data_IF_392228908906
#
_entry.id   IF_392228908906
#
_cell.length_a   1.000
_cell.length_b   1.000
_cell.length_c   1.000
_cell.angle_alpha   90.00
_cell.angle_beta   90.00
_cell.angle_gamma   90.00
#
_symmetry.space_group_name_H-M   'P 1'
#
loop_
_entity.id
_entity.type
_entity.pdbx_description
1 polymer ?
#
# COMPACT_ATOMS: atom_id res chain seq x y z
N UNK A 1 15.04 -2.67 -4.41
CA UNK A 1 13.99 -1.36 -4.47
C UNK A 1 14.14 -1.59 -2.84
N UNK A 2 14.25 -0.76 -2.43
CA UNK A 2 13.92 -0.16 -1.08
C UNK A 2 11.88 -0.02 -0.54
N UNK A 3 11.90 -1.01 0.28
CA UNK A 3 10.07 -0.41 1.00
C UNK A 3 10.20 0.41 1.50
N UNK A 4 8.74 0.45 1.84
CA UNK A 4 8.22 2.32 2.22
C UNK A 4 8.72 2.91 4.15
N UNK A 5 9.17 1.56 4.94
CA UNK A 5 10.07 2.14 5.97
C UNK A 5 11.41 2.40 5.79
N UNK A 6 12.46 1.41 5.01
CA UNK A 6 13.69 2.00 4.62
C UNK A 6 13.74 3.03 3.94
N UNK A 7 12.68 3.97 2.98
CA UNK A 7 12.40 4.87 2.34
C UNK A 7 12.61 6.20 3.31
N UNK A 8 11.44 6.25 4.24
CA UNK A 8 10.83 6.62 5.82
C UNK A 8 12.33 6.77 6.21
N UNK A 9 13.16 6.09 6.89
CA UNK A 9 14.62 5.87 7.21
C UNK A 9 15.65 6.93 6.84
N UNK A 10 15.64 6.84 5.45
CA UNK A 10 16.76 8.09 4.61
C UNK A 10 15.82 9.12 4.52
N UNK A 11 14.64 9.33 4.61
CA UNK A 11 13.80 10.73 4.65
C UNK A 11 14.43 10.98 5.73
N UNK A 12 13.97 10.51 6.82
CA UNK A 12 14.47 11.02 8.56
C UNK A 12 16.14 10.93 8.63
N UNK A 13 16.90 10.51 7.85
CA UNK A 13 18.42 10.59 7.93
C UNK A 13 19.01 11.92 7.34
N UNK A 14 18.13 12.38 5.88
CA UNK A 14 18.10 13.81 5.60
C UNK A 14 17.92 14.75 6.04
N UNK A 15 16.52 14.79 7.02
CA UNK A 15 16.22 15.24 7.37
C UNK A 15 16.83 16.11 8.60
N UNK A 16 17.48 14.87 9.40
CA UNK A 16 18.40 15.25 11.09
C UNK A 16 19.86 15.87 10.25
N UNK A 17 19.66 15.52 8.54
CA UNK A 17 21.32 16.05 8.79
C UNK A 17 20.92 17.60 7.91
N UNK A 18 20.24 17.71 7.41
CA UNK A 18 19.20 19.27 7.35
C UNK A 18 19.59 20.00 8.16
N UNK A 19 18.85 19.87 9.55
CA UNK A 19 18.91 20.22 10.62
C UNK A 19 20.11 20.51 11.58
N UNK A 20 21.16 19.18 11.20
CA UNK A 20 22.32 19.34 12.12
C UNK A 20 23.06 20.44 11.31
N UNK A 21 23.35 20.78 9.90
CA UNK A 21 24.11 21.87 8.88
C UNK A 21 22.94 23.38 9.32
N UNK A 22 21.91 23.86 9.36
CA UNK A 22 21.36 24.71 9.93
C UNK A 22 21.83 25.17 11.04
N UNK A 23 22.10 24.05 11.93
CA UNK A 23 22.14 24.57 13.26
C UNK A 23 23.54 25.36 13.81
N UNK A 24 24.46 23.85 12.64
CA UNK A 24 26.42 24.85 12.92
C UNK A 24 26.20 26.02 12.48
N UNK A 25 25.47 26.20 10.67
CA UNK A 25 25.67 27.52 10.34
C UNK A 25 25.16 28.63 11.27
N UNK A 26 24.50 28.81 12.37
CA UNK A 26 24.07 29.42 13.56
C UNK A 26 25.05 29.68 14.31
N UNK A 27 26.52 28.97 14.33
CA UNK A 27 27.31 29.33 15.23
C UNK A 27 28.83 29.07 14.56
N UNK A 28 29.02 30.61 13.58
CA UNK A 28 29.87 30.60 12.76
C UNK A 28 31.74 30.60 13.62
N UNK A 29 31.89 30.83 15.00
CA UNK A 29 32.26 31.11 15.88
C UNK A 29 33.28 29.18 16.30
N UNK A 30 32.52 28.34 16.06
CA UNK A 30 32.47 26.94 16.10
C UNK A 30 33.53 26.83 15.03
N UNK A 31 34.51 26.79 14.52
CA UNK A 31 35.16 26.83 13.50
C UNK A 31 35.25 25.21 13.19
N UNK A 32 35.81 24.67 14.02
CA UNK A 32 35.93 23.55 13.85
C UNK A 32 35.21 21.99 13.69
N UNK A 33 33.60 22.67 14.25
CA UNK A 33 32.30 22.12 13.52
C UNK A 33 31.91 22.06 12.27
N UNK A 34 32.37 23.79 12.07
CA UNK A 34 31.69 24.17 10.77
C UNK A 34 32.81 23.72 8.85
N UNK A 35 34.21 23.00 9.78
CA UNK A 35 34.83 22.65 8.75
C UNK A 35 34.74 20.92 8.79
N UNK A 36 34.17 20.45 9.73
CA UNK A 36 33.60 18.78 10.05
C UNK A 36 31.96 19.15 8.84
N UNK A 37 31.54 19.81 9.08
CA UNK A 37 30.05 19.86 8.42
C UNK A 37 30.17 20.23 7.20
N UNK A 38 31.36 21.30 6.60
CA UNK A 38 31.06 21.51 5.42
C UNK A 38 30.92 20.89 3.78
N UNK A 39 31.22 19.36 3.93
CA UNK A 39 30.83 18.64 2.88
C UNK A 39 29.71 18.09 2.85
N UNK A 40 28.85 18.41 3.88
CA UNK A 40 27.52 17.44 4.46
C UNK A 40 26.66 18.14 3.64
N UNK A 41 26.30 17.68 2.34
CA UNK A 41 25.20 17.77 1.33
C UNK A 41 23.98 17.74 2.04
N UNK A 42 22.68 18.59 1.81
CA UNK A 42 21.15 18.39 2.05
C UNK A 42 20.15 18.12 0.84
N UNK A 43 19.69 17.29 0.87
CA UNK A 43 18.45 16.94 -0.08
C UNK A 43 16.79 17.15 0.24
N UNK A 44 16.53 18.43 0.13
CA UNK A 44 15.58 18.63 0.91
C UNK A 44 13.88 18.17 -0.27
N UNK A 45 14.38 18.88 -1.28
CA UNK A 45 13.33 17.40 -2.15
C UNK A 45 13.29 16.16 -2.13
N UNK A 46 14.32 15.36 -2.24
CA UNK A 46 14.22 13.92 -2.10
C UNK A 46 13.62 13.71 -0.77
N UNK A 47 13.76 14.45 0.37
CA UNK A 47 13.14 14.54 1.63
C UNK A 47 11.81 14.59 1.63
N UNK A 48 11.38 15.56 0.59
CA UNK A 48 9.85 16.11 0.97
C UNK A 48 9.04 15.39 -0.18
N UNK A 49 10.16 14.27 -1.38
CA UNK A 49 8.97 13.78 -2.03
C UNK A 49 8.82 12.54 -1.52
N UNK A 50 9.83 11.55 -0.69
CA UNK A 50 9.50 10.68 -0.06
C UNK A 50 8.79 10.54 0.68
N UNK A 51 8.39 11.90 1.81
CA UNK A 51 7.27 12.12 2.55
C UNK A 51 5.72 12.01 1.83
N UNK A 52 6.20 12.67 0.76
CA UNK A 52 4.69 13.28 -0.29
C UNK A 52 3.99 11.42 -1.10
N UNK A 53 4.86 10.74 -1.07
CA UNK A 53 4.82 9.82 -2.03
C UNK A 53 4.66 8.11 -1.12
N UNK A 54 5.37 8.10 0.21
CA UNK A 54 5.06 7.46 1.68
C UNK A 54 4.18 7.69 2.54
N UNK A 55 3.47 6.91 3.22
CA UNK A 55 2.75 7.86 4.89
C UNK A 55 3.28 6.60 5.72
N UNK A 56 3.05 6.80 7.14
CA UNK A 56 3.59 6.77 7.91
C UNK A 56 3.90 4.90 8.21
N UNK A 57 2.88 4.78 7.73
CA UNK A 57 2.80 3.27 7.69
C UNK A 57 3.63 2.29 6.65
N UNK A 58 4.71 3.50 5.56
CA UNK A 58 5.42 2.66 4.70
C UNK A 58 4.48 2.23 3.32
N UNK A 59 3.33 2.90 3.39
CA UNK A 59 2.37 2.51 2.45
C UNK A 59 2.58 3.84 1.12
N UNK A 60 2.27 3.48 -0.14
CA UNK A 60 2.67 4.61 -1.07
C UNK A 60 1.09 5.35 -1.28
N UNK A 61 1.24 6.33 -1.20
CA UNK A 61 0.47 7.28 -1.19
C UNK A 61 -0.68 7.73 -2.16
N UNK A 62 -2.27 7.83 -1.89
CA UNK A 62 -2.98 8.55 -3.56
C UNK A 62 -1.76 9.63 -4.39
N UNK A 63 -1.24 10.46 -3.51
CA UNK A 63 -0.86 11.54 -3.93
C UNK A 63 0.70 11.25 -4.47
N UNK A 64 1.45 10.12 -4.46
CA UNK A 64 2.28 9.54 -5.51
C UNK A 64 1.99 9.18 -6.57
N UNK A 65 0.59 9.35 -7.11
CA UNK A 65 0.50 8.40 -9.09
C UNK A 65 -0.87 9.02 -8.47
N UNK A 66 -1.46 9.69 -10.21
CA UNK A 66 -2.86 9.67 -10.40
C UNK A 66 -3.42 8.69 -10.53
N UNK A 67 -2.05 7.36 -11.31
CA UNK A 67 -2.44 6.47 -11.83
C UNK A 67 -3.32 5.13 -10.79
N UNK A 68 -2.04 5.71 -9.81
CA UNK A 68 -2.99 5.00 -8.55
C UNK A 68 -4.03 4.93 -7.77
N UNK A 69 -4.00 6.45 -7.79
CA UNK A 69 -5.56 6.61 -7.49
C UNK A 69 -6.30 6.53 -8.21
N UNK A 70 -6.60 6.65 -9.23
CA UNK A 70 -7.77 6.44 -10.09
C UNK A 70 -7.84 4.66 -10.67
N UNK A 71 -7.11 3.73 -9.95
CA UNK A 71 -7.13 2.32 -9.97
C UNK A 71 -7.48 2.04 -8.43
N UNK A 72 -7.39 2.85 -7.18
CA UNK A 72 -7.96 2.57 -6.23
C UNK A 72 -9.33 3.09 -6.58
N UNK A 73 -9.56 4.00 -6.94
CA UNK A 73 -10.82 4.74 -6.90
C UNK A 73 -11.83 3.39 -7.49
N UNK A 74 -11.31 3.07 -8.08
CA UNK A 74 -11.93 2.14 -9.66
C UNK A 74 -12.13 0.87 -8.71
N UNK A 75 -10.94 0.26 -7.69
CA UNK A 75 -11.31 -0.57 -7.02
C UNK A 75 -12.55 -0.75 -5.94
N UNK A 76 -11.99 0.56 -5.49
CA UNK A 76 -13.24 0.95 -3.99
C UNK A 76 -14.87 0.61 -4.51
N UNK A 77 -14.85 1.66 -6.00
CA UNK A 77 -16.49 1.27 -7.18
C UNK A 77 -16.88 -0.35 -6.99
N UNK A 78 -15.72 -1.55 -7.49
CA UNK A 78 -15.97 -2.79 -8.03
C UNK A 78 -16.50 -3.00 -6.65
N UNK A 79 -15.83 -3.15 -5.09
CA UNK A 79 -15.82 -3.76 -3.83
C UNK A 79 -17.64 -3.19 -3.52
N UNK A 80 -18.00 -1.96 -3.73
CA UNK A 80 -19.08 -1.11 -3.24
C UNK A 80 -19.78 -1.70 -4.47
N UNK A 81 -20.50 -2.10 -5.40
CA UNK A 81 -20.85 -2.84 -6.56
C UNK A 81 -21.33 -4.11 -5.92
N UNK A 82 -20.37 -5.24 -5.70
CA UNK A 82 -20.20 -5.82 -5.24
C UNK A 82 -20.96 -6.77 -3.73
N UNK A 83 -20.71 -5.48 -2.73
CA UNK A 83 -21.34 -5.67 -1.23
C UNK A 83 -23.08 -5.37 -1.45
N UNK A 84 -23.37 -4.41 -2.49
CA UNK A 84 -24.89 -3.98 -2.97
C UNK A 84 -25.57 -5.09 -3.42
N UNK A 85 -25.04 -5.98 -4.00
CA UNK A 85 -25.48 -7.43 -4.96
C UNK A 85 -25.62 -8.06 -3.95
N UNK A 86 -24.37 -8.50 -3.39
CA UNK A 86 -24.04 -9.47 -2.41
C UNK A 86 -25.42 -9.29 -1.49
N UNK A 87 -25.33 -8.04 -0.12
CA UNK A 87 -26.70 -7.54 0.79
C UNK A 87 -28.21 -8.03 -0.28
N UNK A 88 -28.04 -7.87 -1.50
CA UNK A 88 -29.51 -7.74 -1.94
C UNK A 88 -29.86 -9.43 -2.41
N UNK A 89 -28.85 -10.30 -2.33
CA UNK A 89 -28.86 -11.90 -2.08
C UNK A 89 -29.22 -12.50 -0.52
N UNK A 90 -28.47 -11.84 0.24
CA UNK A 90 -28.79 -12.26 1.67
C UNK A 90 -30.20 -11.64 1.83
N UNK A 91 -30.83 -10.84 1.15
CA UNK A 91 -31.79 -10.49 2.02
C UNK A 91 -32.89 -11.23 1.35
N UNK A 92 -32.60 -11.50 -0.32
CA UNK A 92 -33.90 -12.31 -0.85
C UNK A 92 -33.43 -13.61 -0.83
N UNK A 93 -32.49 -14.28 -0.34
CA UNK A 93 -31.98 -15.99 -0.26
C UNK A 93 -31.63 -16.48 1.12
N UNK A 94 -32.37 -15.59 1.78
CA UNK A 94 -31.90 -15.71 3.38
C UNK A 94 -32.25 -17.35 3.23
N UNK A 95 -32.73 -18.08 3.36
CA UNK A 95 -33.38 -19.49 3.58
C UNK A 95 -31.76 -20.38 3.18
N UNK A 96 -31.70 -19.95 2.08
CA UNK A 96 -30.51 -20.97 1.47
C UNK A 96 -29.42 -20.36 1.86
N UNK A 97 -28.97 -19.68 2.79
CA UNK A 97 -27.72 -19.40 3.17
C UNK A 97 -27.65 -19.89 4.65
N UNK A 98 -26.23 -20.49 5.23
CA UNK A 98 -26.25 -20.97 6.00
C UNK A 98 -25.96 -19.81 7.31
N UNK A 99 -25.39 -18.75 7.03
CA UNK A 99 -25.28 -17.30 7.23
C UNK A 99 -25.20 -16.44 6.60
N UNK A 100 -26.04 -15.22 7.42
CA UNK A 100 -26.62 -13.79 6.75
C UNK A 100 -25.35 -12.86 6.55
N UNK A 101 -23.85 -13.28 6.02
CA UNK A 101 -23.02 -12.40 6.01
C UNK A 101 -22.12 -12.80 4.55
N UNK A 102 -21.33 -11.55 4.39
CA UNK A 102 -20.14 -11.57 3.13
C UNK A 102 -18.96 -12.03 3.36
N UNK A 103 -18.07 -12.86 2.88
CA UNK A 103 -16.95 -13.27 3.39
C UNK A 103 -16.12 -13.66 1.94
N UNK A 104 -14.91 -13.38 2.38
CA UNK A 104 -13.96 -13.78 1.50
C UNK A 104 -13.33 -15.03 1.32
N UNK A 105 -13.10 -15.76 0.28
CA UNK A 105 -12.32 -16.79 -0.28
C UNK A 105 -11.59 -16.63 -1.45
N UNK A 106 -10.37 -17.20 -1.63
CA UNK A 106 -9.29 -17.07 -2.13
C UNK A 106 -9.57 -15.40 -3.55
N UNK A 107 -9.21 -14.40 -2.62
CA UNK A 107 -9.46 -13.29 -2.96
C UNK A 107 -10.97 -12.87 -3.48
N UNK A 108 -11.82 -13.51 -3.36
CA UNK A 108 -13.02 -13.41 -3.72
C UNK A 108 -13.99 -13.23 -2.84
N UNK A 109 -15.33 -11.95 -2.95
CA UNK A 109 -16.19 -11.83 -2.37
C UNK A 109 -17.53 -13.27 -2.35
N UNK A 110 -17.76 -14.05 -1.35
CA UNK A 110 -18.64 -15.23 -1.47
C UNK A 110 -19.58 -15.13 -0.70
N UNK A 111 -20.50 -15.91 -1.10
CA UNK A 111 -21.57 -16.06 0.55
C UNK A 111 -21.75 -17.56 1.18
N UNK A 112 -22.27 -17.43 2.28
CA UNK A 112 -21.95 -19.27 2.79
C UNK A 112 -23.16 -20.06 2.35
N UNK A 113 -23.33 -20.37 1.28
CA UNK A 113 -24.54 -21.53 1.37
C UNK A 113 -24.96 -22.67 1.88
N UNK A 114 -25.84 -23.45 2.39
CA UNK A 114 -26.38 -24.50 2.70
C UNK A 114 -26.02 -25.42 1.43
N UNK A 115 -25.48 -26.38 1.84
CA UNK A 115 -24.98 -27.47 0.70
C UNK A 115 -26.31 -28.32 0.19
N UNK A 116 -27.10 -28.16 0.23
CA UNK A 116 -28.66 -28.77 0.22
C UNK A 116 -29.21 -27.86 -0.83
N UNK A 117 -28.96 -26.91 -0.68
CA UNK A 117 -29.55 -25.38 -1.63
C UNK A 117 -28.45 -24.34 -2.11
N UNK A 118 -27.51 -25.29 -2.90
CA UNK A 118 -26.53 -24.82 -3.81
C UNK A 118 -27.10 -24.20 -5.14
N UNK A 119 -28.62 -25.11 -5.41
CA UNK A 119 -28.85 -24.61 -6.74
C UNK A 119 -30.09 -23.18 -6.66
N UNK A 120 -30.04 -22.72 -5.41
CA UNK A 120 -30.92 -21.56 -5.27
C UNK A 120 -30.12 -20.44 -5.46
N UNK A 121 -28.43 -20.68 -5.39
CA UNK A 121 -27.78 -19.39 -5.82
C UNK A 121 -26.70 -19.63 -6.71
N UNK A 122 -27.27 -19.63 -7.89
CA UNK A 122 -26.17 -20.03 -9.06
C UNK A 122 -24.57 -19.17 -9.03
N UNK A 123 -23.29 -20.31 -9.18
CA UNK A 123 -22.40 -19.45 -9.14
C UNK A 123 -21.10 -20.25 -8.89
N UNK A 124 -19.68 -19.95 -8.51
CA UNK A 124 -18.75 -20.97 -8.65
C UNK A 124 -18.53 -20.85 -6.97
N UNK A 125 -18.52 -22.52 -6.58
CA UNK A 125 -17.71 -22.79 -5.44
C UNK A 125 -16.72 -22.56 -5.23
N UNK A 126 -16.04 -21.74 -4.27
CA UNK A 126 -14.80 -21.51 -3.97
C UNK A 126 -14.02 -22.46 -2.82
N UNK A 127 -14.85 -22.83 -1.54
CA UNK A 127 -14.38 -23.51 -0.64
C UNK A 127 -15.79 -24.29 -0.36
N UNK A 128 -15.41 -25.09 0.71
CA UNK A 128 -16.45 -26.00 1.44
C UNK A 128 -16.16 -26.13 2.71
N UNK A 129 -16.94 -26.11 3.65
CA UNK A 129 -16.59 -26.30 5.10
C UNK A 129 -15.97 -27.55 5.38
N UNK A 130 -15.60 -28.20 6.35
CA UNK A 130 -14.60 -29.07 6.81
C UNK A 130 -16.15 -30.24 7.14
N UNK A 131 -17.06 -29.84 7.63
CA UNK A 131 -18.48 -31.03 7.58
C UNK A 131 -18.68 -30.95 6.61
N UNK A 132 -19.06 -30.46 5.02
CA UNK A 132 -19.09 -30.28 4.10
C UNK A 132 -20.60 -29.66 3.61
N UNK A 133 -21.02 -29.26 4.84
CA UNK A 133 -22.62 -28.37 5.38
C UNK A 133 -22.79 -27.23 4.25
N UNK A 134 -21.59 -26.77 4.43
CA UNK A 134 -21.30 -25.38 3.98
C UNK A 134 -20.68 -24.95 2.59
N UNK A 135 -21.21 -24.56 1.48
CA UNK A 135 -20.46 -23.73 0.40
C UNK A 135 -20.57 -22.14 0.57
N UNK A 136 -19.00 -22.33 0.39
CA UNK A 136 -18.65 -20.43 -0.19
C UNK A 136 -18.76 -20.37 -1.68
N UNK A 137 -20.11 -19.55 -2.16
CA UNK A 137 -20.47 -19.63 -3.79
C UNK A 137 -19.82 -17.91 -4.02
N UNK A 138 -19.76 -17.72 -4.95
CA UNK A 138 -19.13 -16.70 -6.21
C UNK A 138 -20.34 -17.05 -6.14
N UNK A 139 -21.24 -15.79 -5.97
CA UNK A 139 -22.77 -15.57 -7.46
C UNK A 139 -22.40 -15.21 -8.51
N UNK A 140 -22.98 -15.76 -9.78
CA UNK A 140 -22.72 -15.07 -11.21
C UNK A 140 -22.82 -14.01 -11.41
N UNK A 141 -23.58 -13.14 -10.57
CA UNK A 141 -23.87 -11.80 -10.91
C UNK A 141 -22.71 -10.75 -10.02
N UNK A 142 -21.83 -11.94 -9.41
CA UNK A 142 -20.40 -10.71 -9.04
C UNK A 142 -19.14 -11.42 -9.77
N UNK A 143 -19.44 -12.37 -10.04
CA UNK A 143 -17.81 -13.01 -11.06
C UNK A 143 -17.37 -12.28 -12.04
N UNK A 144 -17.39 -10.41 -12.38
CA UNK A 144 -17.14 -9.84 -13.46
C UNK A 144 -16.70 -8.99 -12.39
N UNK A 145 -17.30 -8.62 -11.51
CA UNK A 145 -16.82 -7.71 -10.62
C UNK A 145 -15.12 -7.95 -9.81
N UNK A 146 -15.23 -9.38 -9.25
CA UNK A 146 -14.20 -10.31 -8.82
C UNK A 146 -13.15 -10.10 -9.40
N UNK A 147 -13.34 -10.30 -10.98
CA UNK A 147 -12.26 -10.40 -11.75
C UNK A 147 -11.97 -8.96 -11.73
N UNK A 148 -12.68 -7.85 -12.00
CA UNK A 148 -12.00 -6.43 -12.17
C UNK A 148 -11.31 -6.23 -10.75
N UNK A 149 -11.90 -6.13 -9.59
CA UNK A 149 -10.85 -5.87 -8.21
C UNK A 149 -9.94 -6.72 -8.16
N UNK A 150 -9.56 -8.06 -8.62
CA UNK A 150 -8.16 -9.13 -8.46
C UNK A 150 -7.44 -8.54 -9.50
N UNK A 151 -8.02 -8.17 -10.84
CA UNK A 151 -7.00 -6.85 -11.92
C UNK A 151 -6.35 -5.88 -10.96
N UNK A 152 -7.08 -5.18 -10.77
CA UNK A 152 -7.19 -3.67 -10.12
C UNK A 152 -6.03 -3.58 -8.84
N UNK A 153 -6.50 -5.18 -8.29
CA UNK A 153 -5.11 -5.36 -6.59
C UNK A 153 -3.88 -4.98 -7.57
N UNK A 154 -3.62 -6.21 -8.14
CA UNK A 154 -2.58 -6.28 -9.28
C UNK A 154 -1.74 -5.52 -9.96
N UNK A 155 -2.78 -4.36 -10.83
CA UNK A 155 -2.10 -3.09 -10.87
C UNK A 155 -1.96 -2.02 -9.96
N UNK A 156 -2.47 -2.04 -8.91
CA UNK A 156 -1.96 -1.43 -7.76
C UNK A 156 -0.65 -1.73 -7.22
N UNK A 157 -0.63 -2.80 -7.33
CA UNK A 157 0.91 -3.67 -6.39
C UNK A 157 1.86 -2.99 -7.57
N UNK A 158 1.33 -3.25 -8.60
CA UNK A 158 2.42 -2.79 -9.77
C UNK A 158 3.04 -1.72 -9.71
N UNK A 159 1.89 -0.40 -9.23
CA UNK A 159 2.37 1.11 -9.93
C UNK A 159 3.10 1.24 -8.98
N UNK A 160 2.26 0.69 -7.24
CA UNK A 160 3.06 1.40 -6.00
C UNK A 160 4.69 0.58 -6.04
N UNK A 161 4.87 -0.57 -6.50
CA UNK A 161 6.22 -0.88 -6.62
C UNK A 161 6.96 -0.31 -7.89
N UNK A 162 6.41 0.59 -8.80
CA UNK A 162 6.82 1.33 -9.94
C UNK A 162 7.43 2.55 -8.92
N UNK A 163 6.68 3.42 -8.25
CA UNK A 163 6.95 4.27 -7.12
C UNK A 163 7.91 3.88 -6.82
N UNK A 164 7.93 3.01 -5.71
CA UNK A 164 9.23 2.63 -4.83
C UNK A 164 10.67 2.93 -5.71
N UNK A 165 10.41 1.74 -6.71
CA UNK A 165 11.67 1.81 -7.60
C UNK A 165 12.34 3.43 -7.98
N UNK A 166 11.44 4.00 -8.54
CA UNK A 166 11.64 5.14 -9.07
C UNK A 166 12.42 6.38 -7.91
N UNK A 167 11.91 6.25 -6.53
CA UNK A 167 12.33 6.58 -5.20
C UNK A 167 13.80 6.20 -4.84
N UNK A 168 13.58 4.85 -4.59
CA UNK A 168 15.14 3.72 -4.78
C UNK A 168 16.45 4.21 -5.18
N UNK A 169 15.96 4.35 -7.03
CA UNK A 169 17.15 5.37 -7.84
C UNK A 169 17.33 6.70 -7.44
N UNK A 170 16.33 7.47 -6.99
CA UNK A 170 16.84 8.79 -6.08
C UNK A 170 18.09 8.75 -5.07
N UNK A 171 17.73 7.93 -4.22
CA UNK A 171 17.78 7.46 -3.33
C UNK A 171 19.66 7.18 -3.34
N UNK A 172 19.81 6.34 -4.48
CA UNK A 172 21.25 5.29 -4.58
C UNK A 172 22.04 6.47 -5.97
N UNK A 173 21.30 7.70 -6.52
CA UNK A 173 22.37 8.74 -6.86
C UNK A 173 22.84 9.29 -5.66
N UNK A 174 22.44 9.58 -4.81
CA UNK A 174 23.23 10.55 -3.37
C UNK A 174 23.55 9.51 -2.63
N UNK A 175 23.92 8.15 -2.96
CA UNK A 175 24.34 6.96 -1.59
C UNK A 175 26.02 7.11 -1.38
N UNK A 176 26.44 8.59 -1.87
CA UNK A 176 27.98 9.15 -1.74
C UNK A 176 27.70 10.11 -0.84
N UNK A 177 26.85 10.85 -0.62
CA UNK A 177 26.65 11.84 0.15
C UNK A 177 25.95 11.08 1.32
N UNK A 178 25.13 9.97 1.28
CA UNK A 178 24.82 9.93 2.47
C UNK A 178 26.07 8.89 3.36
N UNK A 179 26.92 7.99 2.56
CA UNK A 179 27.93 7.81 3.29
C UNK A 179 28.72 8.70 3.81
N UNK A 180 28.97 9.65 3.18
CA UNK A 180 29.95 10.90 4.01
C UNK A 180 29.31 11.48 5.21
N UNK A 181 27.92 11.50 5.09
CA UNK A 181 27.06 11.97 6.54
C UNK A 181 27.18 11.25 7.13
N UNK A 182 27.22 9.72 7.27
CA UNK A 182 27.30 8.69 8.36
C UNK A 182 29.00 8.65 8.53
N UNK A 183 29.26 9.18 7.92
CA UNK A 183 31.06 9.46 8.94
C UNK A 183 31.13 10.69 9.23
N UNK A 184 30.49 11.97 9.33
CA UNK A 184 30.40 12.82 10.19
C UNK A 184 29.59 12.98 10.99
N UNK A 185 28.93 11.93 11.04
CA UNK A 185 28.21 11.77 12.37
C UNK A 185 28.98 11.06 13.27
N UNK A 186 29.70 9.90 12.62
CA UNK A 186 30.47 9.34 13.52
C UNK A 186 31.48 10.00 14.73
N UNK A 187 32.22 11.07 13.82
CA UNK A 187 33.39 12.05 14.20
C UNK A 187 32.88 13.38 15.25
N UNK A 188 31.38 13.22 15.29
CA UNK A 188 30.64 14.26 16.28
C UNK A 188 30.16 13.42 17.47
#
# INVERSE_FOLDING_TARGET
VLNGFELLHVATTLSAARQLRRTVDRFPELVNLNELVSDLRTFPELEQEIHHCIDDQGDVTDRASEKLRGIRDRAQQCRQQVQKILQGILQRKSGALQELLITQRADRFVVPVKAAQKDAIPGIVHDTSASGVTLYIEPQSTISLNNQIRQLTRQEQEESERVRRALSAKVAAVQPDLEVLLDIVTQL
#
